data_IF_626387455587
#
_entry.id   IF_626387455587
#
_cell.length_a   1.000
_cell.length_b   1.000
_cell.length_c   1.000
_cell.angle_alpha   90.00
_cell.angle_beta   90.00
_cell.angle_gamma   90.00
#
_symmetry.space_group_name_H-M   'P 1'
#
loop_
_entity.id
_entity.type
_entity.pdbx_description
1 polymer ?
#
# COMPACT_ATOMS: atom_id res chain seq x y z
N UNK A 1 29.09 46.14 25.48
CA UNK A 1 29.17 45.01 26.76
C UNK A 1 29.46 44.01 26.69
N UNK A 2 30.32 43.86 27.43
CA UNK A 2 31.49 42.52 27.61
C UNK A 2 30.18 41.18 28.13
N UNK A 3 30.41 40.34 27.42
CA UNK A 3 30.02 39.45 28.27
C UNK A 3 30.64 38.41 29.20
N UNK A 4 29.83 38.71 30.25
CA UNK A 4 30.87 38.02 31.52
C UNK A 4 30.80 36.63 31.33
N UNK A 5 32.24 36.43 31.97
CA UNK A 5 32.42 34.57 32.41
C UNK A 5 31.42 33.98 32.63
N UNK A 6 30.63 34.49 33.92
CA UNK A 6 29.27 33.80 34.56
C UNK A 6 28.47 32.96 33.28
N UNK A 7 28.44 34.49 32.07
CA UNK A 7 27.04 34.25 31.17
C UNK A 7 27.06 33.45 30.16
N UNK A 8 28.64 33.17 29.89
CA UNK A 8 29.37 32.04 29.03
C UNK A 8 29.48 30.18 29.88
N UNK A 9 29.30 30.32 31.24
CA UNK A 9 29.26 29.32 31.86
C UNK A 9 27.71 28.79 31.89
N UNK A 10 26.99 29.76 32.21
CA UNK A 10 25.44 29.30 32.45
C UNK A 10 24.78 28.64 30.86
N UNK A 11 25.24 29.51 29.49
CA UNK A 11 24.87 28.41 28.18
C UNK A 11 25.84 27.58 28.06
N UNK A 12 26.99 27.17 28.62
CA UNK A 12 27.53 26.01 28.40
C UNK A 12 26.76 25.13 29.12
N UNK A 13 26.12 24.95 30.38
CA UNK A 13 25.34 24.50 31.23
C UNK A 13 23.87 24.11 30.81
N UNK A 14 23.56 25.72 29.53
CA UNK A 14 22.22 24.77 29.27
C UNK A 14 22.62 23.95 27.73
N UNK A 15 23.52 24.24 27.17
CA UNK A 15 23.90 23.26 25.98
C UNK A 15 24.15 21.64 26.10
N UNK A 16 24.81 21.51 27.60
CA UNK A 16 25.12 20.11 28.35
C UNK A 16 24.09 19.47 28.11
N UNK A 17 22.87 19.84 28.99
CA UNK A 17 21.31 19.72 29.64
C UNK A 17 20.96 19.26 27.70
N UNK A 18 21.35 20.09 27.14
CA UNK A 18 20.61 19.41 25.79
C UNK A 18 20.92 18.41 25.36
N UNK A 19 21.98 18.11 25.28
CA UNK A 19 22.85 16.98 24.99
C UNK A 19 22.78 15.77 25.40
N UNK A 20 22.58 16.04 26.81
CA UNK A 20 22.63 14.87 27.63
C UNK A 20 21.32 13.96 27.78
N UNK A 21 19.94 15.34 27.49
CA UNK A 21 18.74 14.67 27.15
C UNK A 21 18.25 14.09 25.87
N UNK A 22 19.63 14.09 24.71
CA UNK A 22 18.91 13.80 23.65
C UNK A 22 19.84 12.42 23.73
N UNK A 23 20.75 11.95 24.40
CA UNK A 23 21.61 11.01 24.28
C UNK A 23 21.19 9.86 25.14
N UNK A 24 20.11 9.55 25.58
CA UNK A 24 19.37 8.12 26.27
C UNK A 24 18.05 8.12 26.27
N UNK A 25 17.86 7.67 25.67
CA UNK A 25 15.92 6.98 25.62
C UNK A 25 16.79 5.60 24.39
N UNK A 26 17.09 5.03 24.80
CA UNK A 26 17.13 3.49 24.17
C UNK A 26 15.92 2.72 25.37
N UNK A 27 14.54 3.15 25.10
CA UNK A 27 13.57 2.24 25.84
C UNK A 27 12.72 1.15 24.93
N UNK A 28 12.64 0.42 25.04
CA UNK A 28 10.98 -0.19 24.46
C UNK A 28 9.85 0.00 24.88
N UNK A 29 9.58 0.67 24.05
CA UNK A 29 7.80 0.38 24.40
C UNK A 29 6.94 -0.17 23.08
N UNK A 30 6.91 -1.46 23.11
CA UNK A 30 6.25 -1.91 22.13
C UNK A 30 4.56 -1.61 22.49
N UNK A 31 3.69 -1.36 21.95
CA UNK A 31 2.32 -1.93 22.28
C UNK A 31 1.99 -2.82 22.84
N UNK A 32 1.68 -3.35 23.55
CA UNK A 32 0.56 -4.44 24.52
C UNK A 32 -0.74 -4.47 23.28
N UNK A 33 -0.27 -5.55 22.66
CA UNK A 33 -1.16 -6.60 21.78
C UNK A 33 -2.43 -7.73 22.25
N UNK A 34 -3.52 -7.32 22.78
CA UNK A 34 -4.52 -8.66 23.35
C UNK A 34 -4.11 -9.67 21.94
N UNK A 35 -3.54 -10.77 23.08
CA UNK A 35 -3.53 -12.30 22.39
C UNK A 35 -5.24 -12.75 22.26
N UNK A 36 -5.72 -12.64 21.03
CA UNK A 36 -6.69 -13.46 20.48
C UNK A 36 -5.85 -14.83 20.61
N UNK A 37 -6.63 -16.00 21.11
CA UNK A 37 -6.30 -17.26 20.92
C UNK A 37 -6.36 -18.09 19.32
N UNK A 38 -5.44 -18.10 18.88
CA UNK A 38 -5.63 -18.64 17.43
C UNK A 38 -5.59 -20.05 17.25
N UNK A 39 -6.11 -20.87 16.98
CA UNK A 39 -6.63 -22.39 16.62
C UNK A 39 -5.43 -22.83 16.53
N UNK A 40 -4.94 -24.00 17.37
CA UNK A 40 -3.81 -24.91 17.19
C UNK A 40 -4.00 -25.84 15.69
N UNK A 41 -3.59 -25.63 15.31
CA UNK A 41 -3.18 -26.42 13.79
C UNK A 41 -2.29 -27.78 14.18
N UNK A 42 -2.76 -29.33 14.35
CA UNK A 42 -2.46 -30.22 14.49
C UNK A 42 -0.74 -30.50 13.41
N UNK A 43 0.24 -30.28 14.83
CA UNK A 43 1.53 -30.31 13.84
C UNK A 43 1.78 -32.21 13.10
N UNK A 44 1.49 -32.38 11.92
CA UNK A 44 2.47 -33.57 11.68
C UNK A 44 3.47 -33.49 11.07
N UNK A 45 4.24 -34.38 11.56
CA UNK A 45 5.88 -34.05 12.45
C UNK A 45 6.52 -34.46 10.74
N UNK A 46 7.57 -33.96 10.27
CA UNK A 46 8.08 -33.64 9.00
C UNK A 46 8.86 -32.91 9.21
N UNK A 47 10.08 -33.90 9.33
CA UNK A 47 12.09 -33.01 9.80
C UNK A 47 12.21 -32.55 8.51
N UNK A 48 11.77 -31.75 7.70
CA UNK A 48 12.08 -31.09 6.83
C UNK A 48 13.41 -29.62 7.05
N UNK A 49 14.63 -29.93 6.23
CA UNK A 49 15.59 -29.33 6.68
C UNK A 49 15.05 -27.68 6.60
N UNK A 50 15.66 -26.84 7.76
CA UNK A 50 15.33 -25.42 7.33
C UNK A 50 15.59 -24.66 6.81
N UNK A 51 14.06 -24.19 5.40
CA UNK A 51 14.32 -23.86 4.22
C UNK A 51 14.54 -22.34 4.45
N UNK A 52 15.91 -21.99 3.82
CA UNK A 52 16.35 -21.00 4.03
C UNK A 52 15.53 -19.51 3.80
N UNK A 53 15.32 -18.61 4.83
CA UNK A 53 14.35 -17.76 4.77
C UNK A 53 14.51 -17.30 3.02
N UNK A 54 13.89 -17.01 2.18
CA UNK A 54 13.63 -15.87 1.37
C UNK A 54 13.94 -14.67 1.82
N UNK A 55 14.97 -13.83 2.17
CA UNK A 55 14.52 -12.32 2.73
C UNK A 55 14.23 -11.60 1.44
N UNK A 56 13.41 -11.05 1.39
CA UNK A 56 13.25 -10.05 0.47
C UNK A 56 14.60 -8.93 0.61
N UNK A 57 15.26 -8.77 -0.55
CA UNK A 57 16.17 -7.79 -0.42
C UNK A 57 16.00 -6.07 -0.70
N UNK A 58 14.63 -6.72 -1.46
CA UNK A 58 13.94 -5.20 -2.22
C UNK A 58 13.39 -3.90 -1.12
N UNK A 59 13.48 -4.64 0.59
CA UNK A 59 12.72 -3.83 1.50
C UNK A 59 14.22 -2.92 1.91
N UNK A 60 15.83 -3.48 1.86
CA UNK A 60 16.66 -2.52 2.43
C UNK A 60 17.01 -2.12 1.05
N UNK A 61 17.01 -2.06 0.09
CA UNK A 61 17.11 -1.46 -0.67
C UNK A 61 17.46 0.62 -1.53
N UNK A 62 17.77 1.23 -1.37
CA UNK A 62 17.47 2.58 -1.21
C UNK A 62 16.36 2.99 -2.46
N UNK A 63 16.78 2.36 -3.34
CA UNK A 63 15.21 2.08 -4.38
C UNK A 63 13.74 2.25 -3.67
N UNK A 64 13.61 1.43 -2.59
CA UNK A 64 12.49 1.25 -2.25
C UNK A 64 11.60 2.69 -1.98
N UNK A 65 12.75 3.70 -1.23
CA UNK A 65 11.94 4.96 -0.90
C UNK A 65 12.63 5.86 -1.70
N UNK A 66 13.25 5.71 -2.90
CA UNK A 66 12.78 7.16 -4.25
C UNK A 66 11.63 6.84 -4.91
N UNK A 67 10.92 6.38 -4.72
CA UNK A 67 9.43 6.05 -5.16
C UNK A 67 8.11 7.05 -4.24
N UNK A 68 8.28 7.57 -3.14
CA UNK A 68 7.25 7.96 -1.95
C UNK A 68 7.59 9.02 -2.01
N UNK A 69 8.28 9.75 -1.33
CA UNK A 69 8.56 11.52 -0.88
C UNK A 69 7.66 12.38 -1.71
N UNK A 70 7.29 12.04 -2.62
CA UNK A 70 6.21 12.56 -3.49
C UNK A 70 4.73 12.68 -2.88
N UNK A 71 4.12 11.18 -2.44
CA UNK A 71 3.16 10.98 -1.83
C UNK A 71 2.49 12.38 -1.15
N UNK A 72 3.64 12.24 -0.16
CA UNK A 72 2.73 13.26 0.90
C UNK A 72 3.31 15.05 0.38
N UNK A 73 4.24 15.16 -0.34
CA UNK A 73 4.20 16.38 -1.07
C UNK A 73 2.23 16.71 -2.13
N UNK A 74 2.44 15.37 -3.06
CA UNK A 74 1.26 15.66 -3.84
C UNK A 74 -0.09 15.94 -2.83
N UNK A 75 -0.04 14.61 -1.86
CA UNK A 75 -0.77 15.12 -1.05
C UNK A 75 -1.68 16.86 -0.39
N UNK A 76 -0.13 16.79 -0.21
CA UNK A 76 -0.17 18.49 0.19
C UNK A 76 -0.24 19.85 -0.88
N UNK A 77 0.14 19.53 -2.18
CA UNK A 77 -0.25 19.80 -3.48
C UNK A 77 -1.48 19.56 -3.92
N UNK A 78 -2.38 18.32 -3.46
CA UNK A 78 -3.65 18.32 -3.71
C UNK A 78 -4.53 19.51 -3.38
N UNK A 79 -4.95 20.52 -4.12
CA UNK A 79 -5.75 21.65 -3.37
C UNK A 79 -7.08 20.83 -3.64
N UNK A 80 -7.40 20.38 -3.98
CA UNK A 80 -9.34 19.76 -3.78
C UNK A 80 -9.33 18.28 -3.99
N UNK A 81 -10.75 17.72 -3.98
CA UNK A 81 -10.88 16.22 -4.19
C UNK A 81 -10.63 15.71 -5.86
N UNK A 82 -10.54 14.71 -6.16
CA UNK A 82 -10.55 14.07 -7.28
C UNK A 82 -11.14 14.56 -8.09
N UNK A 83 -11.93 15.35 -9.08
CA UNK A 83 -13.02 15.36 -9.83
C UNK A 83 -14.02 14.12 -10.26
N UNK A 84 -14.75 14.06 -10.00
CA UNK A 84 -15.42 12.58 -9.54
C UNK A 84 -15.87 12.54 -11.54
N UNK A 85 -15.90 10.88 -11.87
CA UNK A 85 -15.58 10.34 -13.25
C UNK A 85 -17.11 10.64 -13.34
N UNK A 86 -17.65 11.30 -13.71
CA UNK A 86 -19.25 11.33 -14.49
C UNK A 86 -18.92 10.98 -15.79
N UNK A 87 -19.15 9.63 -16.69
CA UNK A 87 -18.76 9.17 -17.48
C UNK A 87 -20.64 8.35 -17.12
N UNK A 88 -21.45 8.56 -18.25
CA UNK A 88 -22.99 7.82 -17.69
C UNK A 88 -22.45 6.14 -17.81
N UNK A 89 -22.27 5.46 -17.22
CA UNK A 89 -22.13 4.19 -17.36
C UNK A 89 -23.68 3.33 -17.82
N UNK A 90 -23.55 2.87 -19.30
CA UNK A 90 -24.96 2.08 -19.31
C UNK A 90 -24.82 1.05 -20.08
N UNK A 91 -25.35 0.04 -19.89
CA UNK A 91 -25.53 -1.46 -19.66
C UNK A 91 -26.21 -1.68 -21.34
N UNK A 92 -26.10 -2.41 -22.37
CA UNK A 92 -26.21 -2.78 -23.60
C UNK A 92 -26.92 -4.25 -23.65
N UNK A 93 -27.96 -4.88 -23.45
CA UNK A 93 -28.92 -6.16 -24.17
C UNK A 93 -28.66 -6.35 -24.86
N UNK A 94 -27.41 -7.42 -25.12
CA UNK A 94 -27.06 -8.06 -26.32
C UNK A 94 -27.44 -9.52 -26.45
N UNK A 95 -28.00 -10.24 -27.44
CA UNK A 95 -28.26 -11.59 -27.67
C UNK A 95 -27.01 -12.20 -28.22
N UNK A 96 -26.49 -13.31 -28.09
CA UNK A 96 -25.03 -13.93 -28.67
C UNK A 96 -25.70 -14.40 -29.40
N UNK A 97 -24.80 -14.49 -30.94
CA UNK A 97 -25.77 -15.05 -32.34
C UNK A 97 -25.44 -16.28 -32.42
N UNK A 98 -24.41 -17.10 -31.43
CA UNK A 98 -24.30 -18.71 -31.73
C UNK A 98 -25.62 -19.10 -30.80
N UNK A 99 -25.69 -18.66 -29.71
CA UNK A 99 -26.75 -19.50 -28.41
C UNK A 99 -27.74 -19.02 -28.11
N UNK A 100 -28.07 -17.59 -28.47
CA UNK A 100 -29.07 -16.66 -28.49
C UNK A 100 -29.49 -16.42 -27.17
N UNK A 101 -27.90 -16.35 -26.07
CA UNK A 101 -28.50 -16.00 -24.98
C UNK A 101 -28.01 -14.49 -24.73
N UNK A 102 -29.17 -14.10 -23.96
CA UNK A 102 -28.95 -12.28 -23.50
C UNK A 102 -28.45 -12.13 -22.34
N UNK A 103 -27.23 -11.60 -22.55
CA UNK A 103 -26.40 -11.03 -22.06
C UNK A 103 -26.75 -9.14 -21.42
N UNK A 104 -26.18 -8.49 -20.67
CA UNK A 104 -26.03 -7.51 -20.39
C UNK A 104 -24.49 -6.98 -20.40
N UNK A 105 -23.77 -6.30 -21.10
CA UNK A 105 -22.78 -5.88 -21.68
C UNK A 105 -22.17 -4.39 -21.35
N UNK A 106 -20.85 -4.31 -20.84
CA UNK A 106 -20.78 -2.40 -21.44
C UNK A 106 -20.67 -2.37 -22.65
N UNK A 107 -21.23 -1.02 -23.18
CA UNK A 107 -20.96 -0.77 -24.23
C UNK A 107 -19.35 -0.85 -24.97
N UNK A 108 -18.45 -0.33 -23.94
CA UNK A 108 -17.27 -0.49 -24.17
C UNK A 108 -16.62 -1.84 -24.89
N UNK A 109 -17.05 -2.99 -24.45
CA UNK A 109 -17.14 -4.41 -24.94
C UNK A 109 -17.68 -4.61 -25.93
N UNK A 110 -18.46 -3.93 -26.89
CA UNK A 110 -19.27 -4.76 -27.82
C UNK A 110 -18.93 -3.64 -29.27
N UNK A 111 -18.79 -3.96 -30.08
CA UNK A 111 -18.39 -3.17 -31.59
C UNK A 111 -19.81 -3.06 -31.97
N UNK A 112 -20.58 -4.11 -32.12
CA UNK A 112 -21.95 -4.49 -32.73
C UNK A 112 -22.84 -5.27 -31.72
N UNK A 113 -24.05 -5.00 -32.09
CA UNK A 113 -25.12 -5.80 -30.76
C UNK A 113 -24.99 -7.21 -31.81
N UNK A 114 -24.89 -7.14 -33.55
CA UNK A 114 -25.44 -8.04 -34.03
C UNK A 114 -23.99 -9.52 -34.05
N UNK A 115 -23.21 -8.81 -33.93
CA UNK A 115 -21.97 -9.66 -33.61
C UNK A 115 -21.33 -10.43 -32.57
N UNK A 116 -22.50 -10.20 -31.36
CA UNK A 116 -22.11 -10.62 -29.92
C UNK A 116 -21.86 -11.93 -29.81
N UNK A 117 -20.57 -12.14 -29.67
CA UNK A 117 -20.36 -13.89 -28.93
C UNK A 117 -19.88 -13.86 -27.24
N UNK A 118 -21.07 -14.69 -27.06
CA UNK A 118 -20.57 -14.89 -25.48
C UNK A 118 -19.01 -15.72 -24.88
N UNK A 119 -18.77 -16.01 -23.84
CA UNK A 119 -17.19 -16.08 -23.60
C UNK A 119 -17.04 -18.15 -23.61
N UNK A 120 -18.41 -18.01 -23.55
CA UNK A 120 -18.10 -19.66 -24.31
C UNK A 120 -18.83 -20.10 -25.13
N UNK A 121 -18.95 -19.09 -26.31
CA UNK A 121 -19.35 -19.27 -27.96
C UNK A 121 -17.63 -18.94 -28.31
N UNK A 122 -17.16 -17.76 -27.92
CA UNK A 122 -15.96 -17.27 -28.25
C UNK A 122 -14.43 -17.89 -28.56
N UNK A 123 -15.00 -18.70 -27.49
CA UNK A 123 -13.57 -20.09 -27.12
C UNK A 123 -13.43 -20.99 -28.17
N UNK A 124 -14.70 -21.44 -29.24
CA UNK A 124 -14.38 -22.08 -29.91
C UNK A 124 -13.89 -21.44 -31.49
N UNK A 125 -13.22 -22.46 -31.91
CA UNK A 125 -13.00 -22.28 -33.54
C UNK A 125 -13.65 -21.57 -34.16
N UNK A 126 -13.79 -21.18 -34.81
CA UNK A 126 -14.59 -20.05 -35.72
C UNK A 126 -15.17 -20.67 -36.81
#
# INVERSE_FOLDING_TARGET
>A
MALDNNDMQQLISLLQKLVNNNSDDGGDDEPVVKKTRKPRSKKTGASTPPKKKFINKFNDMPEMNMFKEDVAIDKKLQKGPPTPRNRPFSFVKVQCRVCGKSDEVPETLVEATDRYKCNKCATGAG
#
